data_IF_787754456582
#
_entry.id   IF_787754456582
#
_cell.length_a   1.000
_cell.length_b   1.000
_cell.length_c   1.000
_cell.angle_alpha   90.00
_cell.angle_beta   90.00
_cell.angle_gamma   90.00
#
_symmetry.space_group_name_H-M   'P 1'
#
loop_
_entity.id
_entity.type
_entity.pdbx_description
1 polymer ?
#
# COMPACT_ATOMS: atom_id res chain seq x y z
N UNK A 1 3.17 -11.08 -13.95
CA UNK A 1 3.98 -10.35 -14.39
C UNK A 1 5.48 -10.27 -13.16
N UNK A 2 4.87 -9.29 -12.40
CA UNK A 2 5.42 -8.95 -11.01
C UNK A 2 4.86 -9.59 -9.95
N UNK A 3 5.84 -10.81 -9.43
CA UNK A 3 5.50 -11.35 -8.37
C UNK A 3 5.34 -10.54 -6.98
N UNK A 4 6.36 -9.93 -6.55
CA UNK A 4 6.60 -9.43 -5.48
C UNK A 4 7.09 -7.94 -5.87
N UNK A 5 7.24 -6.76 -4.99
CA UNK A 5 8.22 -5.69 -4.95
C UNK A 5 7.99 -5.22 -3.42
N UNK A 6 8.77 -4.65 -3.16
CA UNK A 6 9.11 -4.22 -1.62
C UNK A 6 10.34 -2.76 -1.90
N UNK A 7 10.30 -2.49 -0.84
CA UNK A 7 11.39 -1.18 -0.61
C UNK A 7 11.34 -0.95 0.98
N UNK A 8 12.23 -0.19 1.30
CA UNK A 8 12.89 0.40 2.43
C UNK A 8 11.59 1.68 2.75
N UNK A 9 11.58 1.80 4.36
CA UNK A 9 10.51 3.04 4.81
C UNK A 9 11.40 3.61 6.12
N UNK A 10 11.24 4.48 6.51
CA UNK A 10 11.49 5.41 7.03
C UNK A 10 11.69 5.29 8.41
N UNK A 11 10.50 4.91 8.96
CA UNK A 11 10.18 4.76 10.49
C UNK A 11 8.91 3.13 10.16
N UNK A 12 9.53 2.10 10.23
CA UNK A 12 9.14 0.47 10.50
C UNK A 12 7.85 0.73 10.66
N UNK A 13 7.60 0.58 12.11
CA UNK A 13 6.48 0.82 13.03
C UNK A 13 5.63 1.71 12.64
N UNK A 14 6.07 2.57 12.01
CA UNK A 14 4.85 3.80 11.42
C UNK A 14 4.08 3.24 10.21
N UNK A 15 5.15 2.79 9.30
CA UNK A 15 4.76 2.33 7.98
C UNK A 15 3.90 0.99 7.90
N UNK A 16 4.37 0.02 9.23
CA UNK A 16 4.00 -1.50 9.11
C UNK A 16 2.58 -0.81 9.75
N UNK A 17 2.19 0.12 10.96
CA UNK A 17 0.72 0.51 10.94
C UNK A 17 -0.22 0.73 10.03
N UNK A 18 0.70 2.03 9.40
CA UNK A 18 -0.10 2.45 8.06
C UNK A 18 -0.74 1.44 6.98
N UNK A 19 0.02 0.63 6.60
CA UNK A 19 -0.33 -0.30 5.50
C UNK A 19 -1.33 -1.66 5.76
N UNK A 20 -0.98 -1.47 7.00
CA UNK A 20 -2.34 -3.04 8.08
C UNK A 20 -3.41 -2.20 7.61
N UNK A 21 -3.52 -0.64 8.11
CA UNK A 21 -4.77 0.11 7.96
C UNK A 21 -5.42 0.25 6.71
N UNK A 22 -4.16 0.31 5.89
CA UNK A 22 -4.84 0.72 4.45
C UNK A 22 -5.36 -0.43 3.48
N UNK A 23 -4.34 -1.32 3.70
CA UNK A 23 -4.70 -2.29 2.97
C UNK A 23 -5.64 -3.38 3.17
N UNK A 24 -6.57 -3.45 4.50
CA UNK A 24 -7.37 -4.20 4.95
C UNK A 24 -8.38 -3.88 4.23
N UNK A 25 -9.27 -2.77 4.08
CA UNK A 25 -10.30 -2.69 3.08
C UNK A 25 -10.67 -3.12 1.91
N UNK A 26 -8.78 -3.46 1.37
CA UNK A 26 -8.33 -3.96 -0.18
C UNK A 26 -8.69 -5.57 -0.22
N UNK A 27 -8.67 -6.12 0.88
CA UNK A 27 -8.63 -7.84 1.35
C UNK A 27 -7.21 -8.02 1.38
N UNK A 28 -5.97 -7.04 1.48
CA UNK A 28 -4.37 -7.42 2.33
C UNK A 28 -4.47 -7.37 3.37
N UNK A 29 -3.67 -8.67 4.04
CA UNK A 29 -3.28 -8.56 4.89
C UNK A 29 -1.97 -8.88 5.57
N UNK A 30 -1.39 -8.47 6.56
CA UNK A 30 0.03 -8.83 7.08
C UNK A 30 0.10 -10.71 7.45
N UNK A 31 1.10 -10.74 6.21
CA UNK A 31 0.99 -12.68 5.85
C UNK A 31 2.37 -13.05 6.73
N UNK A 32 3.33 -12.38 6.78
CA UNK A 32 4.75 -12.76 6.60
C UNK A 32 5.49 -11.67 7.58
N UNK A 33 6.35 -11.60 8.23
CA UNK A 33 7.37 -10.87 9.07
C UNK A 33 8.22 -11.04 9.70
N UNK A 34 9.38 -10.51 8.81
CA UNK A 34 10.82 -10.94 9.08
C UNK A 34 11.61 -10.26 10.17
N UNK A 35 11.99 -11.02 11.09
CA UNK A 35 12.58 -10.02 11.94
C UNK A 35 14.20 -10.08 12.32
N UNK A 36 14.53 -9.41 13.08
CA UNK A 36 16.13 -9.86 13.14
C UNK A 36 16.94 -11.33 13.79
N UNK A 37 15.52 -11.89 14.86
CA UNK A 37 16.44 -12.70 15.55
C UNK A 37 16.21 -14.38 14.01
N UNK A 38 15.39 -14.19 12.95
CA UNK A 38 14.84 -14.74 12.29
C UNK A 38 16.28 -15.34 11.45
N UNK A 39 17.12 -13.95 10.95
CA UNK A 39 18.10 -13.43 9.65
C UNK A 39 19.43 -13.14 10.62
N UNK A 40 19.71 -12.96 11.94
CA UNK A 40 20.75 -12.25 12.59
C UNK A 40 21.47 -11.10 11.88
N UNK A 41 20.48 -10.23 11.16
CA UNK A 41 20.71 -8.90 10.66
C UNK A 41 19.52 -7.99 11.11
N UNK A 42 20.04 -6.82 11.60
CA UNK A 42 18.91 -5.86 12.21
C UNK A 42 18.43 -5.25 11.39
N UNK A 43 17.44 -6.26 10.65
CA UNK A 43 16.32 -5.43 9.77
C UNK A 43 15.11 -5.75 10.21
N UNK A 44 13.87 -5.54 9.83
CA UNK A 44 12.52 -5.62 9.72
C UNK A 44 12.19 -6.22 8.79
N UNK A 45 11.04 -6.50 8.35
CA UNK A 45 10.46 -6.76 7.20
C UNK A 45 9.12 -7.50 7.03
N UNK A 46 7.94 -6.67 6.30
CA UNK A 46 6.31 -6.74 6.26
C UNK A 46 6.19 -7.44 4.97
N UNK A 47 5.62 -8.82 4.84
CA UNK A 47 4.96 -9.04 3.68
C UNK A 47 3.51 -9.09 3.82
N UNK A 48 2.41 -8.16 2.71
CA UNK A 48 1.36 -8.60 3.00
C UNK A 48 0.72 -9.13 1.43
N UNK A 49 -0.08 -9.43 1.65
CA UNK A 49 -1.27 -10.03 1.01
C UNK A 49 -2.13 -11.01 0.40
N UNK A 50 -2.79 -11.34 -0.31
CA UNK A 50 -4.13 -12.79 0.19
C UNK A 50 -3.35 -13.96 0.22
N UNK A 51 -3.02 -14.75 1.26
CA UNK A 51 -2.43 -15.82 1.36
C UNK A 51 -0.51 -15.85 1.18
N UNK A 52 -0.28 -14.91 0.17
CA UNK A 52 1.14 -15.41 -0.56
C UNK A 52 1.85 -13.75 -0.53
N UNK A 53 3.01 -13.08 0.36
CA UNK A 53 3.02 -11.59 0.37
C UNK A 53 3.57 -11.44 -0.85
N UNK A 54 3.41 -10.65 -1.51
CA UNK A 54 3.77 -9.45 -2.63
C UNK A 54 3.78 -8.36 -2.57
N UNK A 55 3.50 -7.71 -1.33
CA UNK A 55 3.87 -6.14 -1.12
C UNK A 55 4.86 -6.02 0.00
N UNK A 56 5.91 -5.68 0.12
CA UNK A 56 6.96 -5.75 1.09
C UNK A 56 7.50 -4.15 1.28
N UNK A 57 7.58 -3.90 2.91
CA UNK A 57 7.98 -2.91 3.68
C UNK A 57 9.33 -3.63 4.68
N UNK A 58 10.56 -2.82 4.41
CA UNK A 58 11.42 -3.00 5.81
C UNK A 58 12.63 -1.73 6.03
N UNK A 59 13.43 -2.34 6.63
CA UNK A 59 14.31 -1.14 7.35
C UNK A 59 15.44 -1.74 6.67
N UNK A 60 16.56 -1.49 7.42
CA UNK A 60 17.87 -1.80 7.69
C UNK A 60 18.80 -1.38 6.38
N UNK A 61 18.92 -0.23 5.90
CA UNK A 61 19.59 0.40 5.14
C UNK A 61 18.55 1.67 4.67
N UNK A 62 19.20 2.60 3.69
CA UNK A 62 18.90 3.70 2.90
C UNK A 62 17.41 3.33 2.92
N UNK A 63 16.44 4.40 3.35
CA UNK A 63 15.03 4.56 2.65
C UNK A 63 14.51 5.17 1.43
N UNK A 64 14.00 4.13 0.71
CA UNK A 64 13.28 5.10 -0.74
C UNK A 64 12.49 5.72 -0.13
N UNK A 65 12.79 7.38 -0.32
CA UNK A 65 11.76 8.17 -0.33
C UNK A 65 11.23 9.05 -1.74
N UNK A 66 10.50 9.12 -1.41
CA UNK A 66 9.06 9.38 -2.52
C UNK A 66 9.48 9.33 -4.01
N UNK A 67 8.62 9.64 -4.78
CA UNK A 67 9.01 9.21 -6.28
C UNK A 67 8.25 7.63 -6.89
N UNK A 68 7.83 6.88 -5.51
CA UNK A 68 7.17 5.66 -5.77
C UNK A 68 6.25 5.69 -6.36
N UNK A 69 5.54 5.39 -7.71
CA UNK A 69 3.99 4.68 -7.80
C UNK A 69 3.45 3.30 -7.34
N UNK A 70 2.87 3.53 -6.56
CA UNK A 70 2.20 1.99 -6.49
C UNK A 70 1.33 2.06 -6.46
N UNK A 71 0.05 0.78 -7.69
CA UNK A 71 -1.56 0.88 -7.79
C UNK A 71 -1.80 -0.47 -7.07
N UNK A 72 -2.81 -0.38 -6.57
CA UNK A 72 -3.26 -1.51 -5.81
C UNK A 72 -4.63 -1.73 -6.09
N UNK A 73 -4.73 -3.59 -6.76
CA UNK A 73 -6.36 -3.68 -6.91
C UNK A 73 -7.50 -4.02 -6.01
N UNK A 74 -8.23 -3.17 -6.36
CA UNK A 74 -9.57 -3.09 -5.33
C UNK A 74 -10.36 -3.66 -5.98
N UNK A 75 -11.01 -5.13 -4.76
CA UNK A 75 -12.19 -5.93 -5.25
C UNK A 75 -13.34 -5.05 -6.29
N UNK A 76 -14.07 -3.82 -5.50
CA UNK A 76 -14.56 -3.12 -5.77
C UNK A 76 -14.55 -1.33 -5.80
N UNK A 77 -15.58 -0.72 -5.95
CA UNK A 77 -15.72 0.58 -5.77
C UNK A 77 -15.53 1.34 -4.31
N UNK A 78 -16.10 0.50 -3.62
CA UNK A 78 -16.24 0.94 -2.13
C UNK A 78 -15.16 0.39 -1.50
N UNK A 79 -14.38 -0.57 -1.78
CA UNK A 79 -13.25 -0.77 -1.03
C UNK A 79 -11.82 0.07 -1.33
N UNK A 80 -12.13 0.84 -2.91
CA UNK A 80 -11.65 1.87 -3.20
C UNK A 80 -11.77 3.26 -1.99
N UNK A 81 -12.70 3.68 -1.44
CA UNK A 81 -13.61 4.55 -0.96
C UNK A 81 -12.98 4.02 0.41
N UNK A 82 -13.22 3.06 1.27
CA UNK A 82 -12.83 2.42 2.14
C UNK A 82 -10.95 2.50 2.23
N UNK A 83 -10.04 1.97 1.68
CA UNK A 83 -9.30 2.47 1.62
C UNK A 83 -8.35 3.90 2.07
N UNK A 84 -9.38 4.85 1.12
CA UNK A 84 -8.70 6.31 0.99
C UNK A 84 -9.20 6.40 2.43
N UNK A 85 -10.43 6.29 3.14
CA UNK A 85 -10.84 7.00 4.43
C UNK A 85 -9.83 6.30 5.13
N UNK A 86 -9.30 5.13 5.43
CA UNK A 86 -8.69 4.53 6.23
C UNK A 86 -7.22 5.15 6.30
N UNK A 87 -6.44 5.13 4.30
CA UNK A 87 -5.27 6.42 4.62
C UNK A 87 -5.20 7.64 5.09
N UNK A 88 -6.59 8.58 4.97
CA UNK A 88 -6.32 9.93 5.63
C UNK A 88 -6.39 9.56 7.12
N UNK A 89 -7.59 8.62 7.47
CA UNK A 89 -7.41 8.74 9.28
C UNK A 89 -5.57 8.24 9.93
N UNK A 90 -5.21 7.47 8.95
CA UNK A 90 -4.26 6.97 8.97
C UNK A 90 -2.62 8.05 9.02
N UNK A 91 -3.23 9.29 8.68
CA UNK A 91 -2.32 10.34 8.66
C UNK A 91 -1.88 10.48 6.85
N UNK A 92 -2.08 9.79 5.85
CA UNK A 92 -1.50 9.95 4.47
C UNK A 92 -2.23 11.49 3.78
N UNK A 93 -1.72 11.84 2.95
CA UNK A 93 -1.84 13.33 2.43
C UNK A 93 -2.88 12.36 1.14
N UNK A 94 -3.97 13.82 0.72
CA UNK A 94 -4.56 13.58 0.20
C UNK A 94 -3.93 13.89 -1.26
N UNK A 95 -4.78 12.80 -2.57
CA UNK A 95 -3.51 12.83 -3.73
C UNK A 95 -4.42 12.56 -4.74
N UNK A 96 -5.83 12.35 -4.47
CA UNK A 96 -7.18 11.95 -5.70
C UNK A 96 -7.87 11.67 -5.03
N UNK A 97 -8.83 12.29 -4.29
CA UNK A 97 -10.25 11.45 -3.96
C UNK A 97 -10.61 10.50 -4.46
N UNK A 98 -11.83 9.16 -4.82
CA UNK A 98 -12.26 8.24 -5.25
C UNK A 98 -13.06 8.87 -6.32
N UNK A 99 -13.01 8.15 -6.84
CA UNK A 99 -13.56 8.60 -8.08
C UNK A 99 -13.64 8.15 -9.84
N UNK A 100 -13.99 8.34 -10.77
CA UNK A 100 -14.03 7.60 -12.45
C UNK A 100 -12.25 8.66 -12.63
N UNK A 101 -11.44 7.90 -13.47
CA UNK A 101 -10.54 8.47 -14.28
C UNK A 101 -10.92 8.02 -15.76
N UNK A 102 -11.90 8.46 -16.23
CA UNK A 102 -12.64 8.08 -17.55
C UNK A 102 -11.43 7.96 -18.52
N UNK A 103 -10.51 9.02 -18.36
CA UNK A 103 -9.35 9.38 -19.58
C UNK A 103 -8.01 8.10 -19.65
N UNK A 104 -8.45 7.46 -18.08
CA UNK A 104 -7.54 6.53 -18.57
C UNK A 104 -8.14 5.17 -18.78
N UNK A 105 -9.17 4.94 -18.74
CA UNK A 105 -10.01 3.94 -18.96
C UNK A 105 -12.36 3.96 -18.80
N UNK A 106 -12.51 3.66 -18.88
CA UNK A 106 -13.96 3.85 -18.65
C UNK A 106 -14.50 3.47 -17.33
N UNK A 107 -14.38 2.48 -17.35
CA UNK A 107 -14.56 1.87 -15.98
C UNK A 107 -13.49 2.22 -14.58
N UNK A 108 -12.18 2.82 -15.16
CA UNK A 108 -11.23 2.89 -14.06
C UNK A 108 -11.99 4.39 -13.09
N UNK A 109 -11.70 3.17 -11.60
CA UNK A 109 -12.14 4.00 -10.23
C UNK A 109 -11.15 4.16 -9.51
N UNK A 110 -10.21 5.40 -9.25
CA UNK A 110 -9.30 4.64 -8.62
C UNK A 110 -9.16 5.98 -7.16
N UNK A 111 -8.72 6.29 -6.10
CA UNK A 111 -8.24 7.33 -5.08
C UNK A 111 -6.89 7.13 -5.08
N UNK A 112 -5.84 7.64 -4.71
CA UNK A 112 -4.79 8.26 -4.49
C UNK A 112 -4.30 9.24 -2.64
N UNK A 113 -3.43 8.32 -2.46
CA UNK A 113 -2.93 8.85 -1.20
C UNK A 113 -1.62 9.15 -1.57
N UNK A 114 -0.79 9.88 -0.43
CA UNK A 114 1.01 9.80 -0.35
C UNK A 114 0.94 9.51 0.67
N UNK A 115 1.89 8.13 1.08
CA UNK A 115 2.53 7.08 2.38
C UNK A 115 3.44 8.60 2.93
N UNK A 116 3.31 7.84 4.41
CA UNK A 116 4.53 7.89 5.11
C UNK A 116 5.89 8.88 4.60
N UNK A 117 6.39 7.95 3.43
CA UNK A 117 7.72 8.59 2.98
C UNK A 117 7.04 9.32 1.75
N UNK A 118 6.36 9.78 1.19
CA UNK A 118 5.94 10.76 0.01
C UNK A 118 6.00 9.85 -1.04
N UNK A 119 5.46 8.70 -1.07
CA UNK A 119 5.21 7.45 -2.35
C UNK A 119 3.79 7.84 -2.56
N UNK A 120 3.28 7.84 -4.02
CA UNK A 120 2.22 7.83 -4.48
C UNK A 120 1.47 6.41 -4.48
N UNK A 121 0.82 6.25 -3.22
CA UNK A 121 0.08 4.47 -3.28
C UNK A 121 -1.35 5.01 -3.82
N UNK A 122 -1.87 4.14 -4.57
CA UNK A 122 -3.48 3.92 -5.56
C UNK A 122 -3.99 2.93 -5.22
N UNK A 123 -5.57 2.85 -5.36
CA UNK A 123 -6.50 1.69 -4.73
C UNK A 123 -7.28 2.02 -6.06
N UNK A 124 -6.83 1.09 -6.99
CA UNK A 124 -7.98 1.16 -8.86
C UNK A 124 -9.12 -0.25 -8.50
N UNK A 125 -9.69 0.16 -9.21
CA UNK A 125 -11.11 -0.79 -9.75
C UNK A 125 -11.31 -0.59 -10.90
N UNK A 126 -10.98 -1.38 -11.42
CA UNK A 126 -11.42 -1.67 -13.27
C UNK A 126 -12.83 -2.30 -13.35
N UNK A 127 -14.02 -2.87 -12.73
CA UNK A 127 -15.00 -3.63 -12.83
C UNK A 127 -16.43 -2.38 -12.54
N UNK A 128 -17.15 -2.51 -13.58
CA UNK A 128 -18.11 -1.44 -13.88
C UNK A 128 -18.86 -1.55 -12.48
N UNK A 129 -19.71 -0.95 -12.51
CA UNK A 129 -20.22 -0.20 -10.89
C UNK A 129 -21.12 -1.89 -10.54
#
# INVERSE_FOLDING_TARGET
>A
MIDHLGFRVTDYARSLAFYKAVLAPLGYGLVMEVTPEMTGKDAHHAGFGKGKPDFWIGNGGDATRNGLHVALQAPDRAAVDAFYQAALAAGARDNGAPGLRSHYHPNYYGAFVIDPDGHNIEAVCHAPE
#
